data_IF_291946775649
#
_entry.id   IF_291946775649
#
_cell.length_a   1.000
_cell.length_b   1.000
_cell.length_c   1.000
_cell.angle_alpha   90.00
_cell.angle_beta   90.00
_cell.angle_gamma   90.00
#
_symmetry.space_group_name_H-M   'P 1'
#
loop_
_entity.id
_entity.type
_entity.pdbx_description
1 polymer ?
#
# COMPACT_ATOMS: atom_id res chain seq x y z
N UNK A 1 34.42 7.12 35.09
CA UNK A 1 34.12 8.45 34.14
C UNK A 1 33.72 7.61 32.39
N UNK A 2 34.29 7.16 31.69
CA UNK A 2 34.58 6.01 30.81
C UNK A 2 33.48 5.54 30.34
N UNK A 3 33.06 4.78 31.12
CA UNK A 3 32.04 3.80 31.35
C UNK A 3 30.61 4.23 31.20
N UNK A 4 30.38 5.06 31.86
CA UNK A 4 29.42 5.86 32.01
C UNK A 4 28.84 6.63 30.92
N UNK A 5 29.80 7.48 29.72
CA UNK A 5 29.80 7.86 28.68
C UNK A 5 29.27 6.96 27.84
N UNK A 6 30.02 5.54 27.71
CA UNK A 6 29.41 4.50 26.88
C UNK A 6 28.17 4.39 26.88
N UNK A 7 27.64 4.43 27.64
CA UNK A 7 26.51 3.68 28.07
C UNK A 7 25.25 4.49 27.37
N UNK A 8 25.28 6.11 28.09
CA UNK A 8 24.84 7.01 26.80
C UNK A 8 24.92 7.25 25.42
N UNK A 9 26.44 6.96 25.10
CA UNK A 9 26.64 6.45 23.95
C UNK A 9 25.76 5.49 23.16
N UNK A 10 25.01 4.93 23.96
CA UNK A 10 24.76 3.43 23.34
C UNK A 10 23.56 3.20 23.58
N UNK A 11 22.77 3.62 24.19
CA UNK A 11 21.56 4.89 24.38
C UNK A 11 20.81 5.68 23.04
N UNK A 12 22.00 6.38 22.17
CA UNK A 12 21.99 7.28 21.25
C UNK A 12 21.82 6.54 19.99
N UNK A 13 22.30 5.31 20.06
CA UNK A 13 22.31 4.34 18.78
C UNK A 13 21.27 3.82 18.25
N UNK A 14 20.09 4.19 18.71
CA UNK A 14 18.79 3.69 18.12
C UNK A 14 19.20 3.77 16.71
N UNK A 15 19.28 2.59 15.97
CA UNK A 15 19.03 2.12 14.72
C UNK A 15 18.20 3.01 14.40
N UNK A 16 18.11 4.35 13.63
CA UNK A 16 16.97 4.73 13.18
C UNK A 16 16.38 4.42 12.06
N UNK A 17 15.38 3.81 11.94
CA UNK A 17 14.80 2.86 11.35
C UNK A 17 13.91 3.66 10.43
N UNK A 18 14.42 3.89 9.18
CA UNK A 18 14.11 4.38 7.80
C UNK A 18 12.54 4.09 7.48
N UNK A 19 11.48 4.83 6.94
CA UNK A 19 10.35 4.08 6.45
C UNK A 19 9.85 4.72 5.59
N UNK A 20 9.45 3.96 4.28
CA UNK A 20 9.31 3.93 2.84
C UNK A 20 7.49 4.06 3.14
N UNK A 21 6.89 5.58 2.99
CA UNK A 21 5.66 5.39 2.20
C UNK A 21 5.48 5.48 1.33
N UNK A 22 4.25 4.21 0.48
CA UNK A 22 4.26 3.68 -0.69
C UNK A 22 2.80 4.28 -0.75
N UNK A 23 2.59 5.07 -1.71
CA UNK A 23 1.24 5.32 -2.13
C UNK A 23 1.10 5.25 -3.95
N UNK A 24 0.04 3.80 -3.57
CA UNK A 24 -0.72 3.52 -5.35
C UNK A 24 -1.28 4.69 -5.81
N UNK A 25 -0.96 5.24 -7.27
CA UNK A 25 -1.24 6.34 -7.65
C UNK A 25 -1.60 6.03 -9.41
N UNK A 26 -2.47 6.63 -9.25
CA UNK A 26 -3.04 6.95 -11.09
C UNK A 26 -3.54 8.37 -10.88
N UNK A 27 -3.78 9.42 -11.49
CA UNK A 27 -4.77 10.33 -12.03
C UNK A 27 -5.41 11.36 -10.95
N UNK A 28 -4.80 11.40 -9.71
CA UNK A 28 -5.35 12.26 -8.67
C UNK A 28 -4.28 12.76 -8.35
N UNK A 29 -3.52 14.06 -9.17
CA UNK A 29 -2.71 14.88 -9.04
C UNK A 29 -3.14 16.21 -7.98
N UNK A 30 -4.60 16.44 -7.74
CA UNK A 30 -5.38 17.18 -6.74
C UNK A 30 -4.58 16.43 -5.71
N UNK A 31 -5.32 15.32 -4.69
CA UNK A 31 -5.03 14.98 -3.95
C UNK A 31 -3.60 14.37 -3.91
N UNK A 32 -2.59 14.14 -4.68
CA UNK A 32 -1.56 14.21 -4.39
C UNK A 32 -1.42 15.36 -3.61
N UNK A 33 -1.45 16.49 -4.35
CA UNK A 33 -0.59 17.77 -4.04
C UNK A 33 -1.34 18.16 -2.55
N UNK A 34 -2.44 18.32 -2.01
CA UNK A 34 -3.03 17.95 -0.95
C UNK A 34 -2.05 17.14 0.42
N UNK A 35 -2.00 15.66 -0.34
CA UNK A 35 -1.49 15.08 0.81
C UNK A 35 -0.28 15.22 0.81
N UNK A 36 1.09 15.44 -0.34
CA UNK A 36 2.21 15.28 0.14
C UNK A 36 2.88 16.25 0.88
N UNK A 37 2.10 17.67 1.59
CA UNK A 37 2.88 18.38 2.74
C UNK A 37 2.78 17.96 3.70
N UNK A 38 1.10 17.74 4.03
CA UNK A 38 1.08 17.41 5.48
C UNK A 38 1.50 16.35 5.83
N UNK A 39 2.11 15.39 4.73
CA UNK A 39 2.54 13.89 5.12
C UNK A 39 4.21 14.28 5.75
N UNK A 40 5.10 14.95 4.98
CA UNK A 40 6.05 15.35 4.56
C UNK A 40 5.99 16.25 6.61
N UNK A 41 5.35 17.02 6.50
CA UNK A 41 5.43 17.71 7.72
C UNK A 41 5.04 16.84 9.57
N UNK A 42 4.25 16.14 8.91
CA UNK A 42 4.08 15.35 9.96
C UNK A 42 4.99 14.14 10.24
N UNK A 43 5.67 13.91 9.52
CA UNK A 43 6.56 12.93 9.37
C UNK A 43 8.52 13.84 9.96
N UNK A 44 8.33 14.65 9.84
CA UNK A 44 9.46 15.77 10.04
C UNK A 44 9.03 16.02 11.81
N UNK A 45 8.43 16.87 11.51
CA UNK A 45 7.86 16.85 13.34
C UNK A 45 7.92 15.63 14.28
N UNK A 46 7.62 14.49 13.74
CA UNK A 46 7.85 13.20 14.48
C UNK A 46 9.04 12.58 14.65
N UNK A 47 10.08 13.55 13.87
CA UNK A 47 11.24 13.28 13.81
C UNK A 47 11.61 11.89 12.95
N UNK A 48 10.87 12.03 12.26
CA UNK A 48 11.17 10.01 11.24
C UNK A 48 11.87 10.49 10.15
N UNK A 49 12.92 9.22 9.68
CA UNK A 49 13.65 9.01 8.87
C UNK A 49 12.82 8.43 7.64
N UNK A 50 12.59 9.28 6.44
CA UNK A 50 11.72 8.95 5.62
C UNK A 50 11.92 8.88 4.23
N UNK A 51 11.29 8.26 3.46
CA UNK A 51 11.78 8.69 1.84
C UNK A 51 9.97 8.23 1.43
N UNK A 52 9.34 8.90 0.33
CA UNK A 52 7.49 8.98 -0.13
C UNK A 52 7.91 8.29 -1.78
N UNK A 53 7.47 7.60 -1.90
CA UNK A 53 7.70 6.23 -3.39
C UNK A 53 5.94 6.91 -3.45
N UNK A 54 5.74 7.70 -4.28
CA UNK A 54 4.41 7.88 -5.53
C UNK A 54 4.80 6.72 -6.47
N UNK A 55 3.79 5.31 -6.69
CA UNK A 55 3.88 4.53 -7.76
C UNK A 55 2.95 4.38 -8.52
N UNK A 56 2.89 4.53 -9.71
CA UNK A 56 1.86 5.26 -10.92
C UNK A 56 1.37 4.38 -11.87
N UNK A 57 0.64 3.21 -11.94
CA UNK A 57 0.65 2.49 -13.26
C UNK A 57 0.42 3.48 -14.28
N UNK A 58 1.24 2.70 -15.34
CA UNK A 58 1.20 3.62 -16.60
C UNK A 58 0.70 2.99 -17.63
N UNK A 59 -0.16 2.32 -17.63
CA UNK A 59 -1.13 0.95 -18.59
C UNK A 59 -2.94 1.69 -18.54
N UNK A 60 -3.28 1.45 -19.24
CA UNK A 60 -4.93 1.91 -19.22
C UNK A 60 -5.75 -0.07 -18.90
N UNK A 61 -4.84 -0.37 -18.44
CA UNK A 61 -5.20 -1.47 -17.48
C UNK A 61 -6.49 -1.17 -15.86
N UNK A 62 -7.63 -1.43 -15.95
CA UNK A 62 -7.79 -1.51 -14.61
C UNK A 62 -6.87 -1.39 -12.94
N UNK A 63 -7.20 -0.49 -12.39
CA UNK A 63 -5.94 -0.12 -11.26
C UNK A 63 -5.63 -1.28 -10.71
N UNK A 64 -4.66 -2.02 -10.62
CA UNK A 64 -3.69 -2.92 -9.20
C UNK A 64 -2.98 -2.24 -8.32
N UNK A 65 -4.10 -1.58 -7.24
CA UNK A 65 -3.22 -1.70 -5.73
C UNK A 65 -2.46 -2.49 -5.60
N UNK A 66 -2.60 -3.56 -5.42
CA UNK A 66 -1.31 -4.93 -5.17
C UNK A 66 -0.28 -4.68 -5.78
N UNK A 67 -0.25 -4.45 -6.77
CA UNK A 67 1.17 -4.67 -7.67
C UNK A 67 1.83 -3.47 -7.66
N UNK A 68 1.36 -2.16 -7.74
CA UNK A 68 1.65 -0.69 -6.79
C UNK A 68 2.79 -0.88 -5.74
N UNK A 69 1.94 -1.55 -4.69
CA UNK A 69 2.73 -1.53 -3.18
C UNK A 69 3.76 -2.39 -3.43
N UNK A 70 3.40 -3.41 -3.53
CA UNK A 70 4.70 -4.60 -4.10
C UNK A 70 5.69 -3.89 -5.04
N UNK A 71 6.05 -3.21 -6.27
CA UNK A 71 6.56 -2.10 -6.83
C UNK A 71 7.08 -1.45 -5.75
N UNK A 72 6.77 -0.62 -5.18
CA UNK A 72 7.07 0.70 -3.76
C UNK A 72 8.15 -0.29 -3.09
N UNK A 73 7.68 -1.28 -2.56
CA UNK A 73 8.40 -1.80 -1.48
C UNK A 73 9.91 -2.55 -1.97
N UNK A 74 9.70 -3.16 -3.29
CA UNK A 74 11.23 -3.65 -4.04
C UNK A 74 11.59 -2.34 -4.37
N UNK A 75 11.46 -0.98 -4.84
CA UNK A 75 12.09 -0.16 -5.50
C UNK A 75 12.47 0.65 -4.18
N UNK A 76 12.03 0.49 -2.40
CA UNK A 76 12.39 1.16 -1.04
C UNK A 76 13.69 0.33 -0.48
N UNK A 77 13.78 -0.48 -1.22
CA UNK A 77 14.90 -1.69 -0.36
C UNK A 77 16.13 -0.86 0.50
N UNK A 78 16.58 -0.12 0.52
CA UNK A 78 17.24 0.86 1.90
C UNK A 78 16.69 0.80 3.12
N UNK A 79 15.09 0.90 3.04
CA UNK A 79 14.02 1.13 4.14
C UNK A 79 14.27 0.00 5.00
N UNK A 80 13.60 0.60 6.06
CA UNK A 80 13.00 -0.57 7.10
C UNK A 80 12.58 -1.18 7.38
N UNK A 81 11.03 -0.43 7.31
CA UNK A 81 9.93 -0.78 7.39
C UNK A 81 8.68 0.32 6.36
N UNK A 82 7.43 -0.08 6.34
CA UNK A 82 6.53 0.54 5.13
C UNK A 82 5.56 0.74 5.69
N UNK A 83 4.93 1.88 5.30
CA UNK A 83 3.72 2.58 5.16
C UNK A 83 3.20 2.44 3.80
N UNK A 84 1.90 1.41 3.65
CA UNK A 84 0.74 1.24 2.50
C UNK A 84 0.14 2.26 2.83
N UNK A 85 -0.33 3.48 2.07
CA UNK A 85 -1.12 4.81 2.29
C UNK A 85 -2.26 5.06 0.92
N UNK A 86 -2.72 5.02 0.94
CA UNK A 86 -4.06 5.60 0.06
C UNK A 86 -4.03 6.90 -0.34
N UNK A 87 -4.15 7.39 -1.10
CA UNK A 87 -3.51 8.95 -1.62
C UNK A 87 -4.80 10.36 -1.11
N UNK A 88 -5.82 9.57 -0.58
CA UNK A 88 -7.00 10.35 -0.46
C UNK A 88 -7.29 10.62 1.26
N UNK A 89 -6.27 9.96 1.72
CA UNK A 89 -6.29 10.21 3.13
C UNK A 89 -5.65 10.96 3.92
N UNK A 90 -6.12 12.25 4.34
CA UNK A 90 -5.12 13.27 4.78
C UNK A 90 -5.03 12.81 6.14
N UNK A 91 -3.59 12.60 6.94
CA UNK A 91 -3.66 12.41 8.31
C UNK A 91 -3.68 13.83 9.32
N UNK A 92 -4.85 13.70 10.01
CA UNK A 92 -4.32 14.70 10.90
C UNK A 92 -4.05 14.60 12.40
N UNK A 93 -3.94 12.84 12.64
CA UNK A 93 -3.20 12.88 13.99
C UNK A 93 -3.33 10.95 13.56
N UNK A 94 -1.59 10.66 13.45
CA UNK A 94 -1.29 9.59 13.11
C UNK A 94 0.43 9.06 13.81
N UNK A 95 0.17 7.91 13.85
CA UNK A 95 1.73 7.94 14.42
C UNK A 95 2.65 6.80 13.92
N UNK A 96 3.29 7.17 12.70
CA UNK A 96 3.79 6.46 11.58
C UNK A 96 5.61 5.63 12.09
N UNK A 97 5.35 5.83 13.58
CA UNK A 97 7.06 5.16 13.96
C UNK A 97 6.67 3.39 13.69
N UNK A 98 7.81 3.14 13.67
CA UNK A 98 8.66 1.69 13.71
C UNK A 98 7.88 0.98 14.51
N UNK A 99 7.18 -0.18 13.43
CA UNK A 99 5.91 -1.59 14.27
C UNK A 99 7.19 -3.08 14.27
N UNK A 100 6.58 -4.10 14.80
CA UNK A 100 7.31 -4.99 14.71
C UNK A 100 6.05 -5.95 14.06
N UNK A 101 4.83 -5.42 13.64
CA UNK A 101 3.52 -6.46 13.00
C UNK A 101 3.02 -5.40 12.10
N UNK A 102 2.44 -6.16 11.10
CA UNK A 102 1.14 -5.58 10.56
C UNK A 102 0.60 -4.36 11.33
N UNK A 103 0.39 -3.35 11.43
CA UNK A 103 -0.14 -2.11 11.88
C UNK A 103 -1.01 -1.31 11.04
N UNK A 104 -2.44 -1.24 11.26
CA UNK A 104 -3.85 -0.74 10.88
C UNK A 104 -3.75 0.73 11.34
N UNK A 105 -3.08 1.91 10.70
CA UNK A 105 -3.57 3.62 11.56
C UNK A 105 -4.58 3.96 10.59
N UNK A 106 -5.52 3.07 9.89
CA UNK A 106 -7.18 4.11 9.54
C UNK A 106 -7.79 3.82 10.39
N UNK A 107 -7.77 3.83 11.97
CA UNK A 107 -9.05 3.43 12.43
C UNK A 107 -10.07 4.54 12.55
N UNK A 108 -10.39 5.42 12.62
CA UNK A 108 -10.74 7.07 12.38
C UNK A 108 -10.28 7.89 11.40
N UNK A 109 -11.75 7.23 10.61
CA UNK A 109 -11.85 8.31 8.95
C UNK A 109 -13.18 8.86 8.99
N UNK A 110 -13.02 9.85 7.88
CA UNK A 110 -14.02 10.72 7.69
C UNK A 110 -14.93 10.20 7.36
N UNK A 111 -14.81 9.77 6.10
CA UNK A 111 -15.43 8.93 5.13
C UNK A 111 -16.23 7.81 5.73
N UNK A 112 -15.85 7.26 7.10
CA UNK A 112 -16.50 6.05 7.72
C UNK A 112 -16.74 6.38 8.70
N UNK A 113 -17.45 8.05 9.25
CA UNK A 113 -18.17 8.36 10.52
C UNK A 113 -16.97 8.40 11.45
N UNK A 114 -15.70 9.09 11.22
CA UNK A 114 -14.82 8.90 11.91
C UNK A 114 -14.65 7.44 12.67
N UNK A 115 -14.45 6.57 12.11
CA UNK A 115 -14.67 4.71 12.61
C UNK A 115 -13.90 3.83 11.48
N UNK A 116 -14.02 2.67 11.47
CA UNK A 116 -13.86 1.55 10.03
C UNK A 116 -15.06 0.77 9.95
N UNK A 117 -15.50 0.99 8.53
CA UNK A 117 -16.67 0.71 7.59
C UNK A 117 -17.10 -0.91 8.37
N UNK A 118 -16.35 -1.97 8.64
CA UNK A 118 -16.33 -3.33 9.07
C UNK A 118 -14.87 -3.71 10.42
N UNK A 119 -15.50 -4.14 10.99
CA UNK A 119 -14.64 -5.41 11.98
C UNK A 119 -13.22 -5.81 11.79
N UNK A 120 -13.44 -6.19 10.13
CA UNK A 120 -12.25 -6.77 9.55
C UNK A 120 -11.50 -6.23 8.65
N UNK A 121 -11.95 -4.13 8.45
CA UNK A 121 -10.86 -3.69 7.87
C UNK A 121 -9.44 -3.57 8.33
N UNK A 122 -8.23 -3.44 7.06
CA UNK A 122 -7.63 -3.29 6.80
C UNK A 122 -6.82 -2.74 6.02
N UNK A 123 -7.76 -2.14 5.10
CA UNK A 123 -7.10 -0.88 4.11
C UNK A 123 -7.03 0.56 4.31
N UNK A 124 -6.63 1.53 3.82
CA UNK A 124 -6.66 2.97 3.89
C UNK A 124 -5.25 3.33 4.20
N UNK A 125 -4.46 3.16 5.36
CA UNK A 125 -3.31 3.11 5.62
C UNK A 125 -2.27 2.19 7.11
N UNK A 126 -1.83 1.13 6.53
CA UNK A 126 -1.06 0.42 7.50
C UNK A 126 0.34 0.39 6.90
N UNK A 127 0.88 0.35 8.58
CA UNK A 127 2.22 -0.44 8.49
C UNK A 127 2.92 -1.79 8.69
N UNK A 128 3.95 -1.62 7.77
CA UNK A 128 4.77 -3.14 8.24
C UNK A 128 5.96 -3.10 8.22
N UNK A 129 6.47 -4.37 9.10
CA UNK A 129 8.38 -4.43 8.92
C UNK A 129 7.96 -5.18 7.78
N UNK A 130 9.42 -5.35 7.24
CA UNK A 130 10.54 -5.51 6.60
C UNK A 130 9.82 -7.22 6.48
N UNK A 131 10.21 -7.24 7.47
CA UNK A 131 9.90 -9.34 7.71
C UNK A 131 8.71 -9.81 7.37
N UNK A 132 7.57 -9.26 8.24
CA UNK A 132 6.40 -9.94 8.29
C UNK A 132 6.16 -9.39 6.33
N UNK A 133 6.37 -8.46 5.86
CA UNK A 133 5.77 -8.36 4.48
C UNK A 133 6.40 -9.36 3.25
N UNK A 134 7.73 -9.51 3.66
CA UNK A 134 8.21 -10.77 2.74
C UNK A 134 7.76 -12.21 3.38
N UNK A 135 7.43 -12.65 4.74
CA UNK A 135 6.30 -13.42 4.76
C UNK A 135 5.66 -14.25 4.70
N UNK A 136 5.07 -13.32 3.87
CA UNK A 136 3.64 -12.81 3.58
C UNK A 136 3.15 -13.41 1.86
N UNK A 137 4.90 -13.01 1.40
CA UNK A 137 4.94 -12.91 0.49
C UNK A 137 3.65 -11.66 -0.24
N UNK A 138 4.53 -10.60 0.14
CA UNK A 138 3.48 -9.02 -0.04
C UNK A 138 1.93 -9.08 -0.68
N UNK A 139 1.37 -8.59 -1.27
CA UNK A 139 0.12 -8.42 -1.44
C UNK A 139 -0.23 -9.21 -2.71
N UNK A 140 -1.32 -9.99 -3.10
CA UNK A 140 -1.38 -10.21 -3.97
C UNK A 140 -1.81 -9.83 -5.16
N UNK A 141 -1.02 -9.88 -6.58
CA UNK A 141 -1.05 -9.39 -7.87
C UNK A 141 -2.36 -9.62 -8.96
N UNK A 142 -3.46 -10.23 -8.13
CA UNK A 142 -4.43 -10.81 -9.35
C UNK A 142 -5.58 -10.17 -8.95
N UNK A 143 -5.87 -9.14 -8.26
CA UNK A 143 -6.80 -8.22 -7.77
C UNK A 143 -6.58 -6.82 -8.78
N UNK A 144 -7.72 -7.09 -9.69
CA UNK A 144 -7.89 -5.54 -10.68
C UNK A 144 -9.00 -4.86 -10.53
N UNK A 145 -9.17 -3.76 -10.12
CA UNK A 145 -9.77 -2.79 -10.18
C UNK A 145 -10.05 -2.79 -8.06
N UNK A 146 -11.12 -2.05 -7.38
CA UNK A 146 -11.72 -2.32 -6.11
C UNK A 146 -12.18 -4.01 -6.02
N UNK A 147 -11.40 -4.16 -4.91
CA UNK A 147 -12.21 -4.93 -4.10
C UNK A 147 -11.15 -6.04 -3.52
N UNK A 148 -11.44 -6.96 -2.29
CA UNK A 148 -10.91 -7.53 -1.17
C UNK A 148 -9.27 -7.67 -1.16
N UNK A 149 -8.58 -6.82 -1.78
CA UNK A 149 -7.04 -6.91 -1.72
C UNK A 149 -6.25 -6.69 -0.48
N UNK A 150 -7.04 -5.64 0.48
CA UNK A 150 -6.78 -5.37 1.64
C UNK A 150 -7.36 -6.36 2.68
N UNK A 151 -8.23 -7.01 2.13
CA UNK A 151 -8.95 -8.02 3.24
C UNK A 151 -8.29 -9.40 2.85
N UNK A 152 -7.51 -9.65 1.27
CA UNK A 152 -6.66 -10.52 1.07
C UNK A 152 -5.23 -10.32 1.61
N UNK A 153 -4.62 -9.34 1.62
CA UNK A 153 -3.37 -8.84 2.75
C UNK A 153 -3.52 -9.19 4.32
N UNK A 154 -4.27 -8.77 4.57
CA UNK A 154 -4.90 -8.93 6.13
C UNK A 154 -4.78 -10.92 6.04
N UNK A 155 -5.49 -11.38 5.47
CA UNK A 155 -5.83 -13.25 5.94
C UNK A 155 -4.52 -14.00 5.12
N UNK A 156 -3.83 -13.08 4.65
CA UNK A 156 -1.92 -13.44 4.63
C UNK A 156 -1.23 -13.76 5.23
N UNK A 157 -1.77 -12.91 5.91
CA UNK A 157 -0.66 -12.40 7.30
C UNK A 157 -1.28 -13.39 8.65
N UNK A 158 -2.87 -14.20 8.58
CA UNK A 158 -3.20 -14.80 9.36
C UNK A 158 -2.61 -15.84 8.89
N UNK A 159 -2.36 -16.51 8.22
CA UNK A 159 -2.66 -17.38 7.68
C UNK A 159 -0.81 -17.99 7.56
N UNK A 160 -0.16 -16.96 7.74
CA UNK A 160 1.19 -16.89 8.27
C UNK A 160 1.98 -16.98 9.56
N UNK A 161 0.57 -16.68 10.83
CA UNK A 161 0.30 -16.43 12.18
C UNK A 161 1.23 -15.35 12.01
N UNK A 162 0.82 -14.03 11.36
CA UNK A 162 1.28 -13.08 11.90
C UNK A 162 0.00 -12.22 12.25
N UNK A 163 0.21 -11.54 13.65
CA UNK A 163 -0.30 -10.73 14.36
C UNK A 163 -1.02 -9.45 13.57
N UNK A 164 -2.23 -9.25 12.97
CA UNK A 164 -2.00 -8.23 13.07
C UNK A 164 -2.47 -6.97 13.60
N UNK A 165 -2.19 -5.87 14.00
CA UNK A 165 -2.51 -4.63 15.16
C UNK A 165 -3.27 -3.77 14.70
N UNK A 166 -3.98 -2.86 15.65
CA UNK A 166 -4.02 -1.59 15.07
C UNK A 166 -3.65 -0.55 15.74
N UNK A 167 -3.15 0.78 15.81
CA UNK A 167 -2.82 1.98 15.98
C UNK A 167 -3.64 3.02 16.28
N UNK A 168 -4.39 4.11 16.88
CA UNK A 168 -5.17 5.12 16.19
C UNK A 168 -4.59 5.85 15.46
N UNK A 169 -5.16 6.29 14.33
CA UNK A 169 -4.91 7.08 13.59
C UNK A 169 -6.25 7.53 13.05
N UNK A 170 -5.91 9.12 12.71
CA UNK A 170 -7.21 9.82 12.22
C UNK A 170 -7.09 10.51 11.15
N UNK A 171 -8.03 10.39 9.68
CA UNK A 171 -7.69 10.98 8.69
C UNK A 171 -9.33 11.42 8.46
N UNK A 172 -8.68 12.59 7.81
CA UNK A 172 -9.52 13.67 6.42
C UNK A 172 -10.07 12.85 5.75
N UNK A 173 -10.68 12.47 4.89
CA UNK A 173 -11.03 12.00 2.78
C UNK A 173 -11.30 13.43 2.79
N UNK A 174 -10.34 12.79 1.32
CA UNK A 174 -10.65 13.63 0.33
C UNK A 174 -11.60 13.19 -0.83
N UNK A 175 -12.73 13.78 -1.18
CA UNK A 175 -13.57 13.60 -1.82
C UNK A 175 -13.15 12.75 -3.11
N UNK A 176 -13.69 11.45 -3.60
CA UNK A 176 -13.44 10.69 -5.03
C UNK A 176 -14.35 10.43 -5.75
N UNK A 177 -14.82 9.82 -7.12
CA UNK A 177 -15.69 9.01 -6.87
C UNK A 177 -14.99 7.50 -7.09
N UNK A 178 -15.70 6.38 -6.80
CA UNK A 178 -15.41 5.02 -6.73
C UNK A 178 -15.82 4.78 -8.06
N UNK A 179 -15.35 4.69 -8.72
CA UNK A 179 -15.71 3.50 -10.26
C UNK A 179 -15.21 2.38 -9.67
N UNK A 180 -16.62 1.80 -9.54
CA UNK A 180 -16.16 0.36 -9.68
C UNK A 180 -17.23 -0.79 -10.67
N UNK A 181 -16.30 -0.99 -11.32
CA UNK A 181 -16.28 -1.89 -12.18
C UNK A 181 -16.95 -3.22 -11.60
N UNK A 182 -18.25 -3.18 -12.16
CA UNK A 182 -19.16 -4.64 -10.89
C UNK A 182 -18.77 -5.79 -11.23
N UNK A 183 -18.51 -6.14 -12.64
CA UNK A 183 -17.87 -7.70 -12.69
C UNK A 183 -16.04 -7.80 -12.47
N UNK A 184 -15.64 -7.17 -11.95
CA UNK A 184 -14.24 -7.44 -11.57
C UNK A 184 -14.52 -6.85 -9.89
N UNK A 185 -15.29 -5.94 -9.82
CA UNK A 185 -15.89 -6.41 -7.92
C UNK A 185 -15.93 -7.34 -7.56
N UNK A 186 -17.25 -8.10 -8.42
CA UNK A 186 -17.55 -9.64 -7.69
C UNK A 186 -16.93 -10.73 -8.23
N UNK A 187 -16.19 -10.77 -9.04
CA UNK A 187 -15.14 -11.65 -9.13
C UNK A 187 -14.37 -11.44 -7.76
N UNK A 188 -13.39 -10.51 -7.55
CA UNK A 188 -12.45 -10.33 -6.91
C UNK A 188 -13.25 -10.91 -5.39
N UNK A 189 -14.14 -10.27 -4.93
CA UNK A 189 -15.08 -10.78 -3.80
C UNK A 189 -15.33 -12.51 -4.19
N UNK A 190 -15.43 -12.95 -5.49
CA UNK A 190 -15.93 -14.41 -5.39
C UNK A 190 -14.06 -14.93 -5.02
N UNK A 191 -13.39 -14.49 -5.82
CA UNK A 191 -11.92 -15.29 -5.43
C UNK A 191 -11.15 -14.97 -3.96
N UNK A 192 -11.56 -14.37 -3.47
CA UNK A 192 -11.42 -14.23 -2.26
C UNK A 192 -11.99 -15.06 -1.29
N UNK A 193 -13.21 -15.45 -1.64
CA UNK A 193 -13.91 -16.04 -0.78
C UNK A 193 -13.90 -17.34 -0.65
N UNK A 194 -13.77 -17.65 -1.86
CA UNK A 194 -12.83 -19.54 -2.19
C UNK A 194 -11.44 -20.30 -2.30
N UNK A 195 -10.37 -19.10 -2.44
CA UNK A 195 -9.32 -19.16 -2.13
C UNK A 195 -8.47 -17.96 -0.92
N UNK A 196 -8.40 -17.24 -0.32
CA UNK A 196 -8.11 -16.71 0.55
C UNK A 196 -7.11 -17.24 1.69
N UNK A 197 -7.72 -18.36 1.87
CA UNK A 197 -7.15 -19.30 2.84
C UNK A 197 -6.04 -20.39 1.67
N UNK A 198 -6.14 -20.61 1.14
CA UNK A 198 -5.00 -21.49 -0.42
C UNK A 198 -3.49 -21.00 0.13
N UNK A 199 -2.76 -21.41 0.73
CA UNK A 199 -1.04 -21.29 1.16
C UNK A 199 -0.23 -20.97 -0.31
N UNK A 200 -0.76 -22.44 -1.24
CA UNK A 200 -0.27 -22.72 -2.80
C UNK A 200 -0.12 -21.37 -3.05
N UNK A 201 -1.43 -20.54 -3.37
CA UNK A 201 -2.00 -19.63 -3.99
C UNK A 201 -1.27 -17.97 -3.71
N UNK A 202 -1.03 -18.28 -2.49
CA UNK A 202 -0.11 -17.20 -1.67
C UNK A 202 1.11 -16.80 -1.79
N UNK A 203 1.62 -18.52 -1.90
CA UNK A 203 3.20 -18.33 -2.16
C UNK A 203 3.35 -17.78 -3.91
N UNK A 204 2.58 -18.60 -4.50
CA UNK A 204 2.82 -18.71 -6.22
C UNK A 204 2.35 -17.01 -6.56
N UNK A 205 1.53 -16.45 -6.07
CA UNK A 205 0.92 -15.02 -6.54
C UNK A 205 1.41 -14.18 -5.30
N UNK A 206 2.25 -12.68 -5.78
CA UNK A 206 2.60 -11.68 -4.79
C UNK A 206 3.97 -11.71 -5.14
N UNK A 207 4.46 -11.01 -4.18
CA UNK A 207 5.51 -10.18 -4.10
C UNK A 207 7.07 -10.83 -4.93
N UNK A 208 7.30 -12.34 -4.85
CA UNK A 208 7.85 -12.41 -5.99
C UNK A 208 7.70 -13.08 -7.01
N UNK A 209 6.40 -13.06 -7.56
CA UNK A 209 6.41 -13.31 -8.75
C UNK A 209 5.81 -11.92 -9.38
N UNK A 210 5.78 -10.92 -8.53
CA UNK A 210 5.69 -8.96 -9.49
C UNK A 210 6.49 -9.12 -10.61
N UNK A 211 5.88 -8.92 -11.89
CA UNK A 211 7.10 -8.39 -13.19
C UNK A 211 6.86 -7.16 -13.49
N UNK A 212 7.47 -5.96 -13.36
CA UNK A 212 7.48 -4.82 -13.78
C UNK A 212 9.09 -4.34 -14.89
N UNK A 213 8.78 -2.74 -15.05
CA UNK A 213 9.39 -1.66 -15.97
C UNK A 213 8.77 -0.41 -14.89
N UNK A 214 10.49 -0.15 -14.17
CA UNK A 214 10.28 1.10 -14.13
C UNK A 214 10.64 2.44 -15.50
N UNK A 215 9.15 2.63 -16.43
CA UNK A 215 9.12 3.91 -17.14
C UNK A 215 10.54 5.05 -16.86
N UNK A 216 9.64 5.35 -15.98
CA UNK A 216 10.41 6.33 -15.74
C UNK A 216 10.53 7.41 -14.05
N UNK A 217 11.20 7.70 -13.93
CA UNK A 217 11.68 7.83 -12.51
C UNK A 217 11.88 9.69 -12.20
N UNK A 218 10.96 10.15 -11.74
CA UNK A 218 11.58 11.54 -11.57
C UNK A 218 11.44 12.37 -9.75
N UNK A 219 11.63 13.03 -9.41
CA UNK A 219 11.66 14.06 -8.21
C UNK A 219 10.35 14.46 -7.95
N UNK A 220 9.68 14.59 -7.14
CA UNK A 220 8.96 15.44 -6.62
C UNK A 220 9.22 16.90 -5.91
N UNK A 221 10.10 16.21 -4.46
CA UNK A 221 10.52 16.97 -3.47
C UNK A 221 12.15 16.36 -2.95
N UNK A 222 11.94 16.89 -1.92
CA UNK A 222 13.23 16.64 -1.13
C UNK A 222 12.80 14.87 -0.61
N UNK A 223 12.03 14.57 -0.24
CA UNK A 223 11.43 13.52 0.13
C UNK A 223 10.76 12.48 -0.36
N UNK A 224 9.73 13.00 -1.60
CA UNK A 224 8.98 11.68 -2.36
C UNK A 224 9.81 12.17 -3.85
N UNK A 225 9.62 10.96 -4.55
CA UNK A 225 10.02 10.49 -5.70
C UNK A 225 8.74 9.58 -6.06
N UNK A 226 8.74 10.15 -8.18
CA UNK A 226 7.36 9.46 -8.53
C UNK A 226 7.60 8.34 -9.38
N UNK A 227 7.37 7.18 -9.33
CA UNK A 227 7.99 5.74 -9.92
C UNK A 227 6.86 6.14 -11.62
N UNK A 228 6.88 6.00 -12.62
CA UNK A 228 6.13 5.41 -13.76
C UNK A 228 5.85 3.82 -13.50
N UNK A 229 5.36 3.39 -13.57
CA UNK A 229 5.56 1.52 -13.53
C UNK A 229 4.51 1.28 -14.60
N UNK A 230 5.25 0.24 -15.90
CA UNK A 230 4.49 -0.90 -16.72
C UNK A 230 4.57 -2.16 -16.37
N UNK A 231 3.65 -2.63 -16.07
CA UNK A 231 3.05 -4.36 -15.69
C UNK A 231 3.77 -5.08 -16.76
N UNK A 232 4.43 -6.44 -16.90
CA UNK A 232 4.56 -7.17 -17.82
C UNK A 232 3.73 -7.68 -17.88
N UNK A 233 2.94 -8.07 -19.37
CA UNK A 233 1.99 -8.90 -20.07
C UNK A 233 1.49 -9.64 -19.37
N UNK A 234 2.69 -10.41 -18.70
CA UNK A 234 1.92 -11.56 -18.24
C UNK A 234 1.58 -11.13 -16.72
N UNK A 235 1.07 -10.53 -16.49
CA UNK A 235 -0.06 -9.52 -15.30
C UNK A 235 -1.33 -9.30 -16.01
N UNK A 236 -1.26 -9.40 -17.49
CA UNK A 236 -2.39 -8.87 -18.07
C UNK A 236 -3.77 -9.46 -17.95
N UNK A 237 -4.85 -8.60 -17.49
CA UNK A 237 -6.03 -10.03 -16.89
C UNK A 237 -6.42 -11.22 -18.07
N UNK A 238 -5.84 -11.46 -19.02
CA UNK A 238 -5.72 -12.21 -20.21
C UNK A 238 -6.02 -13.32 -19.09
N UNK A 239 -4.93 -13.78 -17.92
CA UNK A 239 -4.54 -15.19 -17.66
C UNK A 239 -5.71 -15.32 -16.67
N UNK A 240 -6.56 -14.99 -16.56
CA UNK A 240 -7.87 -15.20 -14.97
C UNK A 240 -9.17 -15.18 -15.93
N UNK A 241 -8.93 -15.81 -16.59
CA UNK A 241 -10.73 -15.49 -17.51
C UNK A 241 -11.25 -14.41 -17.05
N UNK A 242 -10.49 -13.37 -17.13
CA UNK A 242 -11.27 -12.08 -17.01
C UNK A 242 -11.79 -11.56 -19.19
N UNK A 243 -12.90 -10.91 -19.15
CA UNK A 243 -13.38 -10.34 -20.62
C UNK A 243 -11.85 -9.53 -21.16
N UNK A 244 -11.62 -9.88 -22.83
CA UNK A 244 -11.06 -9.56 -22.95
C UNK A 244 -10.57 -8.19 -22.63
N UNK A 245 -9.02 -7.44 -22.71
CA UNK A 245 -8.92 -6.29 -22.91
C UNK A 245 -9.13 -5.40 -23.55
N UNK A 246 -10.13 -5.63 -24.50
CA UNK A 246 -11.32 -4.70 -25.61
C UNK A 246 -12.36 -4.62 -24.75
N UNK A 247 -12.93 -5.42 -24.08
CA UNK A 247 -14.47 -5.55 -23.32
C UNK A 247 -14.54 -4.99 -21.72
N UNK A 248 -12.83 -5.07 -21.41
CA UNK A 248 -12.73 -4.01 -20.27
C UNK A 248 -12.23 -2.25 -20.48
N UNK A 249 -12.46 -2.32 -21.90
CA UNK A 249 -11.91 -0.81 -22.13
C UNK A 249 -13.03 -0.13 -22.55
N UNK A 250 -14.14 -0.90 -22.95
CA UNK A 250 -15.15 0.03 -23.05
C UNK A 250 -16.16 0.33 -22.20
N UNK A 251 -16.04 -0.60 -21.11
CA UNK A 251 -16.24 0.19 -19.50
C UNK A 251 -15.43 0.68 -18.46
N UNK A 252 -13.68 1.13 -18.93
CA UNK A 252 -13.02 1.42 -18.14
C UNK A 252 -12.60 3.07 -18.75
N UNK A 253 -12.81 2.94 -20.11
CA UNK A 253 -12.08 4.60 -20.19
C UNK A 253 -12.41 5.85 -19.63
N UNK A 254 -13.26 5.97 -18.72
CA UNK A 254 -13.80 7.11 -17.80
C UNK A 254 -13.50 6.84 -16.55
N UNK A 255 -12.61 6.10 -15.94
CA UNK A 255 -12.97 5.53 -14.39
C UNK A 255 -11.03 5.68 -13.65
N UNK A 256 -10.93 6.93 -13.41
CA UNK A 256 -10.09 7.37 -12.44
C UNK A 256 -9.81 6.37 -11.10
N UNK A 257 -8.46 5.78 -10.56
CA UNK A 257 -8.58 5.05 -9.18
C UNK A 257 -9.05 5.87 -7.98
#
# INVERSE_FOLDING_TARGET
MFRFLASQVAGLIRSRKKLAVIIPYRDRDAHLKELLPELEDLLLRSSIDFSIYVVEQANDLPFNKGILLNVGFLESSSCDYFCFHDVDMIPLRADYSYVRSPTHLASNVEQFGWGIPYAGYFGGVVLFDKKSFNDINGYSNSYWGWGSEDDDLKQRCRNRRIPVRRRRGVYRSLPHDRCIIEGLYAQNRRQFAEAATDLHRQDTDGLRQVRYRIASRSRISRFAVHLHVEFDSKHEPIAFGVPSIEQLRSDAIDCPA
#
